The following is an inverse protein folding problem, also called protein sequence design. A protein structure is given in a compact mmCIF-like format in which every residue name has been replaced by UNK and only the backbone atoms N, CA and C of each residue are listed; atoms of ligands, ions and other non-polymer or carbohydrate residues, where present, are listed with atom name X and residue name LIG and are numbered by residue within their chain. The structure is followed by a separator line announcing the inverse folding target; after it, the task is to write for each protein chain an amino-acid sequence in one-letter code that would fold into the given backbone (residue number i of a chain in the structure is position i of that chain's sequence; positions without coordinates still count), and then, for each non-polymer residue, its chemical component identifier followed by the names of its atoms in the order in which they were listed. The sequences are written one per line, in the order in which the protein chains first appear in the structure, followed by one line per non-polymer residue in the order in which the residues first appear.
data_IF_006455863779
#
_entry.id   IF_006455863779
#
_cell.length_a   1.000
_cell.length_b   1.000
_cell.length_c   1.000
_cell.angle_alpha   90.00
_cell.angle_beta   90.00
_cell.angle_gamma   90.00
#
_symmetry.space_group_name_H-M   'P 1'
#
loop_
_entity.id
_entity.type
_entity.pdbx_description
1 polymer ?
#
# COMPACT_ATOMS: atom_id res chain seq x y z
N UNK A 1 37.45 -3.30 39.36
CA UNK A 1 37.46 -2.12 38.69
C UNK A 1 36.87 -3.22 36.78
N UNK A 2 35.44 -2.94 37.17
CA UNK A 2 34.65 -1.00 36.28
C UNK A 2 33.72 -2.13 34.75
N UNK A 3 32.96 -1.58 34.84
CA UNK A 3 32.23 -2.19 33.63
C UNK A 3 31.98 -1.47 32.77
N UNK A 4 32.51 -1.41 31.25
CA UNK A 4 32.19 -0.33 30.18
C UNK A 4 30.88 -1.17 29.16
N UNK A 5 29.57 -0.59 29.29
CA UNK A 5 28.68 -0.60 28.19
C UNK A 5 29.10 0.02 26.82
N UNK A 6 29.25 -0.24 25.44
CA UNK A 6 29.47 -0.26 24.45
C UNK A 6 28.28 0.88 24.04
N UNK A 7 28.23 2.30 23.82
CA UNK A 7 27.84 3.40 23.93
C UNK A 7 27.15 3.45 22.61
N UNK A 8 25.46 3.69 22.65
CA UNK A 8 24.79 3.95 21.70
C UNK A 8 25.33 4.92 20.77
N UNK A 9 25.04 5.35 19.77
CA UNK A 9 25.25 6.69 19.08
C UNK A 9 26.53 6.97 18.43
N UNK A 10 26.55 6.71 16.95
CA UNK A 10 27.14 7.44 15.52
C UNK A 10 26.21 6.81 14.28
N UNK A 11 25.67 6.79 14.16
CA UNK A 11 24.65 6.31 12.83
C UNK A 11 24.83 7.94 11.69
N UNK A 12 25.75 7.93 11.23
CA UNK A 12 26.41 8.91 10.59
C UNK A 12 25.14 8.06 9.17
N UNK A 13 24.25 9.61 9.26
CA UNK A 13 23.48 9.65 8.33
C UNK A 13 23.83 11.33 7.58
N UNK A 14 24.72 10.15 6.24
CA UNK A 14 25.12 10.75 5.30
C UNK A 14 24.04 11.28 4.34
N UNK A 15 24.18 12.39 4.18
CA UNK A 15 23.02 13.29 3.82
C UNK A 15 23.23 13.11 1.94
N UNK A 16 22.49 12.24 1.80
CA UNK A 16 22.38 12.14 -0.10
C UNK A 16 22.06 13.86 -0.70
N UNK A 17 23.04 13.90 -1.52
CA UNK A 17 23.17 15.50 -2.41
C UNK A 17 21.77 15.96 -3.27
N UNK A 18 20.96 16.57 -2.42
CA UNK A 18 19.63 17.20 -2.98
C UNK A 18 19.80 17.16 -4.52
N UNK A 19 18.86 16.17 -5.09
CA UNK A 19 18.40 16.13 -6.42
C UNK A 19 17.36 17.47 -6.14
N UNK A 20 18.07 18.41 -7.26
CA UNK A 20 17.21 19.71 -7.54
C UNK A 20 15.77 19.05 -8.53
N UNK A 21 14.57 18.87 -7.60
CA UNK A 21 13.40 18.83 -8.44
C UNK A 21 13.30 20.74 -9.15
N UNK A 22 13.24 20.53 -10.05
CA UNK A 22 12.91 21.91 -10.61
C UNK A 22 11.74 22.61 -9.99
N UNK A 23 11.81 23.26 -8.89
CA UNK A 23 10.84 24.12 -8.07
C UNK A 23 10.20 24.99 -9.31
N UNK A 24 8.79 24.93 -9.17
CA UNK A 24 8.18 25.97 -10.20
C UNK A 24 8.74 27.40 -9.82
N UNK A 25 8.57 28.16 -10.51
CA UNK A 25 9.47 30.03 -9.95
C UNK A 25 8.47 30.30 -9.17
N UNK A 26 8.82 30.61 -8.17
CA UNK A 26 8.16 31.48 -6.71
C UNK A 26 8.00 32.93 -7.56
N UNK A 27 6.48 33.51 -7.32
CA UNK A 27 5.85 34.70 -7.84
C UNK A 27 6.21 36.04 -6.93
N UNK A 28 6.48 36.79 -7.45
CA UNK A 28 6.82 37.97 -7.37
C UNK A 28 5.74 38.58 -6.47
N UNK A 29 7.17 39.27 -4.91
CA UNK A 29 6.44 39.70 -3.81
C UNK A 29 6.35 41.09 -4.32
N UNK A 30 4.65 41.26 -4.36
CA UNK A 30 4.03 42.58 -4.36
C UNK A 30 2.73 42.40 -3.86
N UNK A 31 2.61 43.13 -2.24
CA UNK A 31 0.80 43.86 -2.14
C UNK A 31 0.04 42.51 -1.86
N UNK A 32 -0.49 42.43 -0.80
CA UNK A 32 -1.54 41.63 -0.26
C UNK A 32 -2.62 41.46 -0.85
N UNK A 33 -3.02 40.41 -1.39
CA UNK A 33 -4.30 40.14 -1.93
C UNK A 33 -4.79 38.96 -1.13
N UNK A 34 -5.76 39.14 -0.73
CA UNK A 34 -6.37 38.01 0.35
C UNK A 34 -7.09 37.07 -0.80
N UNK A 35 -6.82 36.91 -1.61
CA UNK A 35 -7.46 35.49 -2.74
C UNK A 35 -6.81 33.92 -2.10
N UNK A 36 -7.57 33.47 -1.27
CA UNK A 36 -7.35 32.20 -1.02
C UNK A 36 -7.27 31.55 -2.64
N UNK A 37 -6.36 31.08 -3.43
CA UNK A 37 -6.59 30.56 -4.46
C UNK A 37 -6.88 28.96 -3.75
N UNK A 38 -8.08 28.20 -3.94
CA UNK A 38 -8.48 27.21 -3.61
C UNK A 38 -7.75 25.82 -4.57
N UNK A 39 -6.91 25.44 -3.89
CA UNK A 39 -6.14 24.06 -4.43
C UNK A 39 -7.06 23.09 -4.61
N UNK A 40 -7.86 23.52 -5.40
CA UNK A 40 -9.26 21.74 -6.12
C UNK A 40 -8.14 20.76 -6.42
N UNK A 41 -7.58 19.55 -5.46
CA UNK A 41 -7.12 18.62 -5.62
C UNK A 41 -6.88 17.61 -7.04
N UNK A 42 -6.55 17.35 -7.88
CA UNK A 42 -7.00 16.48 -8.94
C UNK A 42 -7.94 15.60 -8.30
N UNK A 43 -9.13 15.71 -9.06
CA UNK A 43 -10.22 14.49 -8.38
C UNK A 43 -9.67 13.58 -9.28
N UNK A 44 -9.18 11.94 -8.97
CA UNK A 44 -8.54 10.50 -9.65
C UNK A 44 -10.71 10.14 -9.74
N UNK A 45 -10.39 10.93 -10.87
CA UNK A 45 -11.61 10.38 -12.00
C UNK A 45 -11.66 8.52 -11.69
N UNK A 46 -11.96 7.83 -10.64
CA UNK A 46 -12.38 6.41 -10.58
C UNK A 46 -13.16 5.83 -12.85
N UNK A 47 -13.81 6.73 -12.79
CA UNK A 47 -14.31 6.38 -13.85
C UNK A 47 -13.26 6.13 -15.24
N UNK A 48 -12.77 6.95 -15.37
CA UNK A 48 -11.10 7.13 -15.73
C UNK A 48 -9.72 5.65 -16.09
N UNK A 49 -9.98 5.03 -15.12
CA UNK A 49 -9.48 3.85 -14.42
C UNK A 49 -10.05 2.79 -14.94
N UNK A 50 -11.66 3.02 -14.50
CA UNK A 50 -12.35 1.93 -15.30
C UNK A 50 -12.78 1.91 -17.19
N UNK A 51 -12.08 3.14 -17.57
CA UNK A 51 -12.03 3.12 -19.21
C UNK A 51 -10.81 2.58 -18.89
N UNK A 52 -9.37 2.57 -18.99
CA UNK A 52 -8.58 1.86 -19.37
C UNK A 52 -8.45 0.66 -18.92
N UNK A 53 -9.53 -0.09 -17.73
CA UNK A 53 -9.52 -1.22 -17.14
C UNK A 53 -10.14 -2.17 -18.89
N UNK A 54 -11.34 -1.28 -19.26
CA UNK A 54 -12.35 -2.40 -20.44
C UNK A 54 -11.86 -2.18 -21.10
N UNK A 55 -10.65 -0.75 -21.83
CA UNK A 55 -10.32 -0.95 -23.00
C UNK A 55 -9.07 -1.93 -22.93
N UNK A 56 -8.34 -2.23 -22.31
CA UNK A 56 -7.35 -3.44 -21.73
C UNK A 56 -7.91 -4.69 -22.23
N UNK A 57 -9.32 -5.21 -21.00
CA UNK A 57 -9.76 -6.19 -21.63
C UNK A 57 -10.54 -6.18 -23.03
N UNK A 58 -11.08 -5.59 -23.54
CA UNK A 58 -11.08 -5.18 -25.28
C UNK A 58 -9.90 -5.79 -25.59
N UNK A 59 -9.23 -4.94 -25.51
CA UNK A 59 -7.66 -5.16 -26.56
C UNK A 59 -7.42 -6.93 -26.25
N UNK A 60 -7.34 -7.29 -25.33
CA UNK A 60 -6.87 -8.83 -24.61
C UNK A 60 -7.85 -9.59 -25.28
N UNK A 61 -9.15 -9.86 -25.09
CA UNK A 61 -10.34 -10.41 -25.10
C UNK A 61 -11.60 -10.75 -26.57
N UNK A 62 -10.97 -9.64 -27.45
CA UNK A 62 -11.93 -8.96 -28.35
C UNK A 62 -10.95 -9.59 -29.39
N UNK A 63 -11.26 -11.06 -30.13
CA UNK A 63 -10.79 -11.22 -31.40
C UNK A 63 -10.57 -10.01 -32.53
N UNK A 64 -9.25 -9.77 -32.90
CA UNK A 64 -8.78 -8.63 -33.84
C UNK A 64 -8.72 -9.38 -35.22
N UNK A 65 -10.11 -8.80 -35.97
CA UNK A 65 -9.61 -9.42 -37.54
C UNK A 65 -8.80 -8.87 -38.26
N UNK A 66 -7.52 -9.35 -38.74
CA UNK A 66 -6.45 -8.80 -39.41
C UNK A 66 -7.03 -9.01 -40.95
N UNK A 67 -6.88 -8.08 -41.96
CA UNK A 67 -7.64 -7.75 -43.07
C UNK A 67 -5.92 -8.13 -44.18
N UNK A 68 -4.89 -7.62 -43.45
CA UNK A 68 -4.01 -7.27 -44.70
C UNK A 68 -2.74 -8.50 -44.39
N UNK A 69 -2.99 -9.87 -44.12
CA UNK A 69 -1.87 -11.15 -43.94
C UNK A 69 -1.99 -11.37 -45.34
N UNK A 70 -0.42 -11.75 -45.46
CA UNK A 70 -0.23 -12.24 -47.15
C UNK A 70 0.08 -13.53 -46.38
N UNK A 71 -0.22 -14.51 -47.81
CA UNK A 71 -0.21 -16.02 -47.47
C UNK A 71 0.81 -17.06 -46.75
N UNK A 72 0.27 -17.54 -46.24
CA UNK A 72 1.04 -19.12 -45.68
C UNK A 72 2.74 -19.10 -46.53
N UNK A 73 2.53 -18.90 -47.74
CA UNK A 73 3.57 -19.46 -48.15
C UNK A 73 4.37 -18.26 -49.06
N UNK A 74 4.01 -17.42 -48.98
CA UNK A 74 4.52 -15.71 -49.30
C UNK A 74 5.92 -15.49 -48.65
N UNK A 75 6.94 -14.65 -49.37
CA UNK A 75 8.05 -14.50 -49.24
C UNK A 75 7.52 -13.07 -48.31
N UNK A 76 8.69 -12.65 -47.30
CA UNK A 76 9.11 -11.76 -46.71
C UNK A 76 8.67 -10.30 -47.70
N UNK A 77 7.81 -9.28 -47.20
CA UNK A 77 7.35 -8.20 -47.98
C UNK A 77 8.75 -7.29 -47.70
N UNK A 78 8.72 -5.73 -48.16
CA UNK A 78 9.31 -4.62 -47.79
C UNK A 78 8.86 -4.35 -46.44
N UNK A 79 7.63 -4.03 -46.09
CA UNK A 79 6.51 -4.29 -44.95
C UNK A 79 7.10 -4.78 -43.41
N UNK A 80 7.41 -6.13 -44.20
CA UNK A 80 7.09 -7.25 -42.66
C UNK A 80 8.33 -7.03 -41.66
N UNK A 81 9.26 -6.46 -41.94
CA UNK A 81 9.98 -5.98 -40.58
C UNK A 81 9.22 -4.82 -39.74
N UNK A 82 8.45 -3.81 -40.46
CA UNK A 82 8.27 -3.14 -39.74
C UNK A 82 6.68 -3.29 -39.31
N UNK A 83 6.18 -4.35 -39.69
CA UNK A 83 5.18 -4.84 -38.93
C UNK A 83 5.50 -5.93 -37.91
N UNK A 84 6.72 -6.74 -37.81
CA UNK A 84 7.03 -7.25 -36.52
C UNK A 84 7.40 -6.47 -35.69
N UNK A 85 8.17 -5.70 -35.92
CA UNK A 85 8.95 -4.64 -34.96
C UNK A 85 7.72 -3.89 -34.44
N UNK A 86 6.77 -3.46 -34.98
CA UNK A 86 5.54 -3.34 -33.79
C UNK A 86 4.95 -4.09 -33.08
N UNK A 87 4.22 -5.26 -34.17
CA UNK A 87 4.35 -6.53 -32.53
C UNK A 87 5.14 -6.60 -31.68
N UNK A 88 6.04 -6.74 -32.06
CA UNK A 88 7.07 -6.93 -30.83
C UNK A 88 6.98 -5.86 -29.77
N UNK A 89 7.26 -4.67 -30.24
CA UNK A 89 7.16 -3.95 -28.75
C UNK A 89 5.48 -3.80 -28.36
N UNK A 90 4.84 -3.76 -28.49
CA UNK A 90 3.03 -4.04 -28.40
C UNK A 90 3.44 -5.45 -26.87
N UNK A 91 4.33 -6.39 -27.72
CA UNK A 91 4.02 -7.27 -26.99
C UNK A 91 4.89 -7.37 -25.94
N UNK A 92 6.07 -6.56 -26.18
CA UNK A 92 7.11 -6.10 -24.72
C UNK A 92 6.35 -5.52 -23.58
N UNK A 93 5.23 -4.29 -24.21
CA UNK A 93 4.53 -2.82 -22.91
C UNK A 93 4.07 -4.53 -22.87
N UNK A 94 3.14 -5.30 -23.05
CA UNK A 94 2.26 -6.08 -22.66
C UNK A 94 2.91 -7.01 -21.73
N UNK A 95 4.08 -7.67 -21.98
CA UNK A 95 4.67 -8.31 -20.81
C UNK A 95 5.17 -7.41 -19.54
N UNK A 96 5.67 -6.64 -19.75
CA UNK A 96 5.98 -5.48 -18.58
C UNK A 96 4.95 -5.05 -17.74
N UNK A 97 3.77 -5.01 -18.34
CA UNK A 97 2.64 -4.12 -17.46
C UNK A 97 1.75 -5.31 -16.76
N UNK A 98 2.16 -6.64 -17.90
CA UNK A 98 1.67 -8.19 -16.32
C UNK A 98 2.68 -8.01 -15.46
N UNK A 99 4.22 -7.68 -15.68
CA UNK A 99 5.12 -7.93 -14.43
C UNK A 99 4.96 -6.87 -13.25
N UNK A 100 4.81 -5.46 -13.98
CA UNK A 100 4.30 -4.53 -12.81
C UNK A 100 3.06 -4.85 -12.17
N UNK A 101 1.95 -5.17 -13.01
CA UNK A 101 0.93 -5.58 -12.53
C UNK A 101 1.11 -6.85 -11.08
N UNK A 102 1.71 -8.10 -11.06
CA UNK A 102 1.63 -8.83 -10.77
C UNK A 102 2.73 -8.38 -9.52
N UNK A 103 3.58 -7.71 -9.59
CA UNK A 103 4.75 -7.28 -8.82
C UNK A 103 4.05 -6.23 -7.63
N UNK A 104 2.93 -5.32 -7.92
CA UNK A 104 2.00 -4.46 -7.13
C UNK A 104 1.29 -5.19 -6.10
N UNK A 105 0.42 -6.73 -7.05
CA UNK A 105 -0.48 -7.26 -6.01
C UNK A 105 0.56 -8.11 -5.22
N UNK A 106 1.70 -8.64 -5.71
CA UNK A 106 2.76 -9.63 -3.99
C UNK A 106 3.12 -9.06 -3.34
N UNK A 107 3.48 -7.37 -3.32
CA UNK A 107 3.65 -6.61 -2.57
C UNK A 107 2.27 -6.18 -1.75
N UNK A 108 1.68 -5.77 -2.12
CA UNK A 108 0.26 -5.28 -1.41
C UNK A 108 -0.34 -6.57 -0.46
N UNK A 109 -0.34 -7.76 -1.12
CA UNK A 109 -0.34 -8.90 -0.40
C UNK A 109 0.38 -9.28 0.71
N UNK A 110 2.22 -8.95 0.97
CA UNK A 110 2.58 -9.03 1.74
C UNK A 110 2.77 -8.62 2.66
N UNK A 111 2.52 -6.71 2.18
CA UNK A 111 2.19 -5.84 3.31
C UNK A 111 0.55 -5.91 4.10
N UNK A 112 -0.03 -6.36 3.77
CA UNK A 112 -1.49 -7.20 4.56
C UNK A 112 -0.64 -8.35 4.92
N UNK A 113 -0.54 -8.99 4.54
CA UNK A 113 0.01 -10.47 5.84
C UNK A 113 0.63 -9.80 7.04
N UNK A 114 1.72 -9.51 6.82
CA UNK A 114 3.05 -8.53 8.09
C UNK A 114 2.03 -7.09 9.06
N UNK A 115 1.16 -7.03 8.43
CA UNK A 115 -0.19 -6.10 9.03
C UNK A 115 -1.05 -6.81 9.91
N UNK A 116 -1.48 -7.58 9.31
CA UNK A 116 -2.18 -8.84 10.20
C UNK A 116 -1.55 -9.40 11.35
N UNK A 117 -0.44 -9.59 10.95
CA UNK A 117 0.45 -10.68 12.22
C UNK A 117 0.77 -9.80 12.90
N UNK A 118 0.76 -8.53 12.67
CA UNK A 118 1.51 -7.23 14.01
C UNK A 118 -0.17 -6.95 14.83
N UNK A 119 -0.98 -6.76 14.11
CA UNK A 119 -2.50 -7.16 14.58
C UNK A 119 -2.46 -7.79 15.52
N UNK A 120 -2.57 -9.12 14.81
CA UNK A 120 -3.14 -10.54 15.77
C UNK A 120 -1.91 -10.68 16.97
N UNK A 121 -0.63 -10.20 17.10
CA UNK A 121 0.55 -10.42 18.12
C UNK A 121 -0.04 -9.25 19.01
N UNK A 122 -0.67 -8.09 18.43
CA UNK A 122 -1.11 -6.91 19.49
C UNK A 122 -2.20 -7.10 19.78
N UNK A 123 -3.47 -7.50 19.20
CA UNK A 123 -4.55 -8.39 20.01
C UNK A 123 -4.40 -9.62 20.84
N UNK A 124 -3.80 -10.37 20.55
CA UNK A 124 -3.16 -11.19 21.81
C UNK A 124 -2.41 -11.17 22.95
N UNK A 125 -1.81 -10.03 22.73
CA UNK A 125 -1.26 -9.26 23.83
C UNK A 125 -2.03 -8.47 25.01
N UNK A 126 -3.32 -8.09 24.47
CA UNK A 126 -4.33 -7.39 25.03
C UNK A 126 -5.69 -8.03 25.70
N UNK A 127 -5.79 -9.29 24.86
CA UNK A 127 -6.63 -10.98 25.43
C UNK A 127 -5.86 -11.13 26.65
N UNK A 128 -4.60 -11.80 26.48
CA UNK A 128 -3.94 -11.96 27.83
C UNK A 128 -3.49 -10.56 28.89
N UNK A 129 -3.59 -9.57 28.44
CA UNK A 129 -3.68 -8.71 29.66
C UNK A 129 -5.14 -8.54 30.56
N UNK A 130 -6.42 -8.66 29.76
CA UNK A 130 -7.63 -8.51 29.87
C UNK A 130 -8.35 -9.28 30.59
N UNK A 131 -7.41 -10.71 30.21
CA UNK A 131 -8.08 -12.34 30.94
C UNK A 131 -7.58 -11.96 32.78
N UNK A 132 -6.02 -11.69 32.02
CA UNK A 132 -5.76 -11.75 33.48
C UNK A 132 -6.62 -9.86 34.95
N UNK A 133 -6.69 -9.09 34.26
CA UNK A 133 -7.79 -8.20 34.84
C UNK A 133 -8.71 -8.59 35.11
N UNK A 134 -9.49 -9.75 34.28
CA UNK A 134 -10.81 -10.20 34.30
C UNK A 134 -10.73 -11.06 35.98
N UNK A 135 -9.77 -11.93 35.77
CA UNK A 135 -9.44 -13.01 36.51
C UNK A 135 -9.54 -12.37 38.40
N UNK A 136 -8.50 -10.94 38.31
CA UNK A 136 -8.16 -10.26 39.63
C UNK A 136 -9.21 -9.62 39.84
N UNK A 137 -10.30 -8.83 38.79
CA UNK A 137 -11.09 -8.39 39.17
C UNK A 137 -12.47 -9.09 39.98
N UNK A 138 -12.53 -10.35 39.28
CA UNK A 138 -13.68 -11.40 39.63
C UNK A 138 -12.89 -11.27 41.29
N UNK A 139 -12.34 -12.27 41.37
CA UNK A 139 -11.56 -12.14 42.84
C UNK A 139 -11.74 -10.84 43.78
N UNK A 140 -11.89 -9.93 43.67
CA UNK A 140 -12.08 -8.79 44.54
C UNK A 140 -13.63 -8.68 44.84
N UNK A 141 -14.02 -8.85 43.48
CA UNK A 141 -15.71 -9.15 44.25
C UNK A 141 -15.88 -10.34 44.68
N UNK A 142 -15.69 -11.31 44.53
CA UNK A 142 -15.71 -12.66 45.54
C UNK A 142 -15.40 -12.12 46.73
N UNK A 143 -14.37 -11.46 46.96
CA UNK A 143 -13.51 -11.23 48.56
C UNK A 143 -14.67 -10.25 49.18
N UNK A 144 -14.91 -9.27 48.28
CA UNK A 144 -15.99 -8.05 48.66
C UNK A 144 -17.60 -8.60 49.03
N UNK A 145 -18.15 -9.76 48.37
CA UNK A 145 -19.17 -10.40 48.85
C UNK A 145 -19.22 -11.22 49.99
N UNK A 146 -18.21 -12.46 50.27
CA UNK A 146 -17.40 -12.46 51.35
C UNK A 146 -18.13 -12.09 52.64
N UNK A 147 -17.11 -10.72 52.65
CA UNK A 147 -17.12 -10.23 53.43
C UNK A 147 -18.63 -9.28 54.04
N UNK A 148 -19.41 -8.91 53.19
CA UNK A 148 -20.57 -8.88 53.24
C UNK A 148 -21.43 -9.52 53.65
N UNK A 149 -21.16 -11.05 53.54
CA UNK A 149 -22.03 -12.26 53.84
C UNK A 149 -21.90 -12.28 54.90
N UNK A 150 -20.22 -11.94 55.56
CA UNK A 150 -20.03 -12.18 56.96
C UNK A 150 -20.64 -11.26 58.21
N UNK A 151 -20.56 -9.82 57.90
CA UNK A 151 -21.37 -8.80 58.60
C UNK A 151 -23.64 -9.02 58.60
N UNK A 152 -23.48 -9.62 57.68
CA UNK A 152 -24.77 -10.20 58.11
C UNK A 152 -25.38 -11.09 59.32
N UNK A 153 -24.52 -12.27 59.17
CA UNK A 153 -24.88 -13.62 59.50
C UNK A 153 -24.11 -12.87 61.32
N UNK A 154 -23.55 -12.00 61.59
CA UNK A 154 -23.62 -11.65 62.94
C UNK A 154 -24.49 -10.56 63.50
N UNK A 155 -25.80 -10.39 62.95
CA UNK A 155 -26.70 -9.21 63.62
C UNK A 155 -27.89 -10.03 64.35
N UNK A 156 -28.11 -11.00 64.34
CA UNK A 156 -29.34 -11.57 65.03
C UNK A 156 -28.92 -12.16 66.12
#
# INVERSE_FOLDING_TARGET
MASGKPRDGELQIVAAPERKLMQPPKPPTTAASTALVEYTPPVFKEEEEDLEIKLRRILENVPVRVSNTSGSSAGSGSGDFHQYRQMRRKEQDRLARMEVDYQKRKEVAEFNMRREERLKAAEERTAKKRLKRGEDNNQKEESSDDDKNSDDDATD
#
